data_IF_057686292867
#
_entry.id   IF_057686292867
#
_cell.length_a   1.000
_cell.length_b   1.000
_cell.length_c   1.000
_cell.angle_alpha   90.00
_cell.angle_beta   90.00
_cell.angle_gamma   90.00
#
_symmetry.space_group_name_H-M   'P 1'
#
loop_
_entity.id
_entity.type
_entity.pdbx_description
1 polymer ?
#
# COMPACT_ATOMS: atom_id res chain seq x y z
N UNK A 1 -40.40 -37.34 -23.40
CA UNK A 1 -40.34 -36.09 -23.38
C UNK A 1 -39.33 -35.34 -22.76
N UNK A 2 -38.12 -36.13 -21.97
CA UNK A 2 -37.52 -35.95 -20.86
C UNK A 2 -36.09 -35.28 -21.70
N UNK A 3 -36.12 -35.82 -23.02
CA UNK A 3 -34.64 -35.53 -23.45
C UNK A 3 -34.14 -33.88 -23.75
N UNK A 4 -35.33 -33.42 -24.27
CA UNK A 4 -35.11 -32.07 -25.04
C UNK A 4 -34.97 -30.70 -23.51
N UNK A 5 -35.40 -31.47 -22.30
CA UNK A 5 -34.88 -30.00 -21.46
C UNK A 5 -33.66 -30.60 -20.80
N UNK A 6 -33.23 -31.69 -20.97
CA UNK A 6 -31.30 -32.04 -20.61
C UNK A 6 -30.51 -31.55 -21.15
N UNK A 7 -30.64 -31.21 -22.63
CA UNK A 7 -30.10 -30.74 -23.99
C UNK A 7 -30.32 -28.90 -23.82
N UNK A 8 -31.40 -28.61 -23.76
CA UNK A 8 -31.48 -26.87 -23.09
C UNK A 8 -30.44 -26.53 -22.13
N UNK A 9 -30.72 -27.02 -20.93
CA UNK A 9 -30.02 -27.00 -19.85
C UNK A 9 -28.45 -26.94 -20.02
N UNK A 10 -28.03 -28.08 -20.65
CA UNK A 10 -26.53 -27.88 -20.78
C UNK A 10 -26.21 -27.13 -21.73
N UNK A 11 -26.89 -26.71 -22.32
CA UNK A 11 -26.58 -25.54 -24.08
C UNK A 11 -26.57 -24.00 -22.77
N UNK A 12 -27.35 -23.81 -22.22
CA UNK A 12 -27.35 -22.90 -21.13
C UNK A 12 -26.54 -22.65 -19.91
N UNK A 13 -25.72 -23.95 -19.28
CA UNK A 13 -25.07 -23.83 -18.47
C UNK A 13 -23.20 -23.46 -18.81
N UNK A 14 -22.91 -24.76 -19.95
CA UNK A 14 -21.76 -24.79 -20.45
C UNK A 14 -20.89 -22.85 -20.51
N UNK A 15 -21.95 -22.09 -21.05
CA UNK A 15 -21.18 -20.86 -21.29
C UNK A 15 -21.39 -19.73 -19.81
N UNK A 16 -22.46 -20.70 -18.57
CA UNK A 16 -22.23 -19.76 -17.73
C UNK A 16 -20.89 -20.01 -16.71
N UNK A 17 -20.61 -22.01 -16.75
CA UNK A 17 -19.26 -22.20 -16.43
C UNK A 17 -18.40 -21.70 -17.53
N UNK A 18 -17.98 -21.12 -18.21
CA UNK A 18 -17.24 -20.58 -18.48
C UNK A 18 -16.81 -19.14 -17.84
N UNK A 19 -18.08 -18.39 -18.06
CA UNK A 19 -17.75 -16.90 -17.29
C UNK A 19 -17.33 -16.96 -15.75
N UNK A 20 -17.80 -18.08 -15.17
CA UNK A 20 -17.11 -18.42 -13.29
C UNK A 20 -15.99 -18.31 -13.76
N UNK A 21 -15.21 -19.40 -14.61
CA UNK A 21 -13.93 -20.12 -14.71
C UNK A 21 -12.80 -18.84 -15.47
N UNK A 22 -13.73 -18.21 -16.30
CA UNK A 22 -12.89 -16.79 -16.52
C UNK A 22 -12.51 -15.58 -15.67
N UNK A 23 -13.43 -15.32 -14.50
CA UNK A 23 -13.36 -14.82 -13.55
C UNK A 23 -12.60 -14.88 -12.12
N UNK A 24 -12.51 -16.49 -12.39
CA UNK A 24 -11.85 -17.12 -11.21
C UNK A 24 -10.29 -16.87 -11.52
N UNK A 25 -10.30 -17.25 -12.67
CA UNK A 25 -8.88 -17.06 -13.56
C UNK A 25 -8.21 -15.52 -13.20
N UNK A 26 -9.23 -14.58 -13.69
CA UNK A 26 -8.60 -13.10 -13.49
C UNK A 26 -8.63 -12.43 -11.88
N UNK A 27 -9.41 -13.45 -10.98
CA UNK A 27 -9.13 -13.26 -9.54
C UNK A 27 -7.81 -13.70 -9.01
N UNK A 28 -7.43 -15.02 -9.50
CA UNK A 28 -6.52 -15.51 -9.02
C UNK A 28 -5.50 -14.80 -9.76
N UNK A 29 -4.97 -13.94 -10.87
CA UNK A 29 -4.10 -13.14 -11.20
C UNK A 29 -3.72 -12.03 -10.30
N UNK A 30 -4.88 -11.41 -9.91
CA UNK A 30 -4.87 -10.55 -9.06
C UNK A 30 -4.21 -10.21 -7.92
N UNK A 31 -4.71 -11.79 -7.22
CA UNK A 31 -4.57 -11.72 -5.78
C UNK A 31 -2.78 -12.52 -5.79
N UNK A 32 -2.28 -12.90 -7.05
CA UNK A 32 -0.88 -13.64 -7.12
C UNK A 32 0.08 -12.07 -7.40
N UNK A 33 -0.63 -10.97 -8.45
CA UNK A 33 -0.09 -9.87 -7.82
C UNK A 33 -0.15 -8.91 -6.37
N UNK A 34 -1.13 -9.17 -5.98
CA UNK A 34 -1.46 -8.42 -4.41
C UNK A 34 -0.61 -9.32 -3.64
N UNK A 35 -0.05 -10.81 -3.42
CA UNK A 35 0.85 -11.25 -2.71
C UNK A 35 2.07 -10.81 -2.97
N UNK A 36 2.74 -10.55 -4.01
CA UNK A 36 4.06 -10.12 -4.50
C UNK A 36 3.99 -8.32 -4.15
N UNK A 37 2.71 -7.36 -4.38
CA UNK A 37 3.31 -6.20 -3.93
C UNK A 37 2.98 -6.04 -1.61
N UNK A 38 2.50 -6.96 -1.10
CA UNK A 38 2.42 -7.39 0.27
C UNK A 38 4.03 -7.72 0.22
N UNK A 39 4.56 -8.59 0.04
CA UNK A 39 5.55 -8.71 0.05
C UNK A 39 6.85 -7.77 0.22
N UNK A 40 6.60 -6.76 -1.26
CA UNK A 40 7.10 -5.65 -0.95
C UNK A 40 7.29 -4.56 0.23
N UNK A 41 5.68 -4.36 0.67
CA UNK A 41 5.30 -3.98 1.75
C UNK A 41 6.02 -3.96 3.10
N UNK A 42 6.30 -6.03 2.88
CA UNK A 42 6.99 -6.28 3.94
C UNK A 42 8.05 -5.89 4.32
N UNK A 43 9.26 -6.29 3.11
CA UNK A 43 10.44 -5.50 2.91
C UNK A 43 10.46 -4.12 3.67
N UNK A 44 9.98 -3.40 3.37
CA UNK A 44 9.88 -1.69 4.11
C UNK A 44 9.64 -1.96 5.37
N UNK A 45 9.02 -2.89 6.14
CA UNK A 45 8.67 -2.68 7.53
C UNK A 45 10.07 -2.09 8.13
N UNK A 46 11.00 -2.66 8.40
CA UNK A 46 12.31 -2.18 9.53
C UNK A 46 12.59 -1.17 8.59
N UNK A 47 12.71 -0.79 7.63
CA UNK A 47 12.77 0.80 7.11
C UNK A 47 12.03 1.93 7.65
N UNK A 48 11.08 1.42 7.27
CA UNK A 48 9.74 2.04 8.21
C UNK A 48 10.11 2.79 9.28
N UNK A 49 10.11 1.85 10.28
CA UNK A 49 10.56 2.15 11.51
C UNK A 49 11.50 3.12 12.14
N UNK A 50 12.63 2.97 11.24
CA UNK A 50 13.76 4.04 11.30
C UNK A 50 13.66 5.60 10.48
N UNK A 51 12.31 5.58 9.90
CA UNK A 51 11.97 7.02 8.96
C UNK A 51 11.02 7.59 9.82
N UNK A 52 10.16 6.58 10.68
CA UNK A 52 8.88 7.03 11.33
C UNK A 52 9.77 7.59 12.62
N UNK A 53 10.86 7.27 13.35
CA UNK A 53 12.16 7.67 14.55
C UNK A 53 12.29 8.59 13.71
N UNK A 54 12.94 8.91 12.56
CA UNK A 54 13.44 10.35 11.62
C UNK A 54 12.81 11.27 11.85
N UNK A 55 11.15 10.95 11.31
CA UNK A 55 10.20 12.01 11.23
C UNK A 55 9.72 12.52 12.82
N UNK A 56 9.84 11.88 14.06
CA UNK A 56 9.66 12.00 15.48
C UNK A 56 10.25 12.77 16.00
N UNK A 57 11.69 12.59 15.49
CA UNK A 57 13.00 13.68 16.07
C UNK A 57 12.49 15.27 15.43
N UNK A 58 12.37 14.75 13.97
CA UNK A 58 12.24 16.42 13.64
C UNK A 58 10.99 17.13 13.81
N UNK A 59 9.52 16.68 13.91
CA UNK A 59 8.71 16.97 14.82
C UNK A 59 8.71 17.26 16.00
N UNK A 60 9.59 16.59 16.85
CA UNK A 60 9.98 17.36 17.94
C UNK A 60 10.73 18.29 17.93
N UNK A 61 11.76 18.95 17.16
CA UNK A 61 12.72 19.60 16.79
C UNK A 61 11.81 20.98 16.74
N UNK A 62 11.03 20.77 15.43
CA UNK A 62 9.92 21.71 15.33
C UNK A 62 9.08 22.43 16.14
N UNK A 63 8.71 21.30 17.35
CA UNK A 63 7.93 21.91 18.32
C UNK A 63 8.53 22.82 19.07
N UNK A 64 10.02 22.57 19.69
CA UNK A 64 11.05 23.19 20.22
C UNK A 64 11.01 24.41 19.31
N UNK A 65 10.89 24.76 18.18
CA UNK A 65 11.11 25.98 17.67
C UNK A 65 10.10 26.64 17.82
N UNK A 66 8.49 26.16 17.81
CA UNK A 66 7.48 26.89 17.99
C UNK A 66 7.00 27.48 19.00
N UNK A 67 7.97 26.44 20.12
CA UNK A 67 7.86 26.95 21.47
C UNK A 67 9.32 28.30 22.25
N UNK A 68 10.21 28.47 20.88
CA UNK A 68 11.34 29.00 21.33
C UNK A 68 12.05 28.77 22.25
N UNK A 69 12.29 26.99 22.45
CA UNK A 69 12.75 26.32 23.80
C UNK A 69 13.97 25.65 23.30
N UNK A 70 14.46 25.74 21.39
CA UNK A 70 15.45 24.92 20.68
C UNK A 70 17.07 24.93 21.59
N UNK A 71 17.16 25.78 22.39
CA UNK A 71 18.39 25.83 23.30
C UNK A 71 18.36 24.92 24.49
N UNK A 72 17.10 24.55 24.38
CA UNK A 72 16.98 23.31 25.69
C UNK A 72 17.71 21.81 25.02
N UNK A 73 17.29 22.03 23.61
CA UNK A 73 18.33 20.77 23.18
C UNK A 73 19.80 20.65 22.46
N UNK A 74 19.74 22.48 22.03
CA UNK A 74 21.03 22.18 21.37
C UNK A 74 22.48 22.79 22.58
N UNK A 75 21.99 23.53 23.88
CA UNK A 75 22.66 23.99 24.57
C UNK A 75 24.06 22.96 25.31
N UNK A 76 25.05 22.82 25.22
CA UNK A 76 25.93 21.86 25.38
C UNK A 76 26.38 20.83 24.04
N UNK A 77 25.82 21.20 23.13
CA UNK A 77 26.17 20.43 22.24
C UNK A 77 26.97 21.35 21.10
N UNK A 78 28.13 20.41 20.50
CA UNK A 78 29.57 21.36 19.89
C UNK A 78 29.08 22.09 18.78
N UNK A 79 29.38 23.25 17.84
CA UNK A 79 28.56 24.23 16.98
C UNK A 79 28.97 23.09 16.10
N UNK A 80 27.56 22.82 15.45
CA UNK A 80 27.50 22.31 14.51
C UNK A 80 26.80 23.59 13.13
N UNK A 81 28.30 23.48 12.20
CA UNK A 81 27.55 24.58 10.77
C UNK A 81 26.77 23.71 10.23
N UNK A 82 25.37 24.02 10.10
CA UNK A 82 24.63 24.43 9.66
C UNK A 82 23.53 23.47 9.95
N UNK A 83 23.18 23.11 11.09
CA UNK A 83 21.70 22.12 11.88
C UNK A 83 20.55 22.11 10.80
N UNK A 84 20.56 23.86 10.33
CA UNK A 84 19.24 24.09 9.53
C UNK A 84 18.96 23.04 8.53
N UNK A 85 19.88 23.22 7.33
CA UNK A 85 20.32 22.43 6.81
C UNK A 85 20.72 21.11 6.55
N UNK A 86 21.14 20.16 7.64
CA UNK A 86 21.02 18.95 7.80
C UNK A 86 19.44 18.90 7.83
N UNK A 87 18.96 19.34 9.10
CA UNK A 87 17.10 18.97 9.53
C UNK A 87 16.92 18.69 8.10
N UNK A 88 16.87 19.96 7.25
CA UNK A 88 16.05 19.65 5.92
C UNK A 88 16.51 18.54 5.22
N UNK A 89 17.98 18.20 4.76
CA UNK A 89 18.42 17.29 4.26
C UNK A 89 17.32 15.87 5.20
N UNK A 90 17.40 16.19 6.56
CA UNK A 90 16.96 14.48 7.14
C UNK A 90 14.87 14.61 6.48
N UNK A 91 14.47 15.69 6.80
CA UNK A 91 13.11 16.00 6.44
C UNK A 91 13.04 15.16 4.61
N UNK A 92 13.67 15.90 4.02
CA UNK A 92 13.69 15.64 2.51
C UNK A 92 14.01 14.00 2.40
N UNK A 93 14.48 13.09 2.96
CA UNK A 93 14.90 11.37 3.11
C UNK A 93 13.67 11.39 3.73
N UNK A 94 12.84 11.40 4.64
CA UNK A 94 11.72 11.32 5.10
C UNK A 94 10.48 11.08 4.27
N UNK A 95 10.37 12.32 3.52
CA UNK A 95 9.60 12.84 2.69
C UNK A 95 9.68 11.71 1.21
N UNK A 96 10.26 11.61 0.87
CA UNK A 96 11.05 10.69 0.15
C UNK A 96 10.47 8.87 0.01
N UNK A 97 10.46 9.10 1.05
CA UNK A 97 10.49 7.40 1.68
C UNK A 97 9.24 7.43 1.57
N UNK A 98 8.09 8.48 2.06
CA UNK A 98 7.00 8.32 2.21
C UNK A 98 5.97 8.44 1.04
N UNK A 99 6.98 9.29 0.00
CA UNK A 99 6.26 8.97 -1.29
C UNK A 99 6.23 7.74 -2.01
N UNK A 100 7.65 6.86 -1.78
CA UNK A 100 8.33 5.82 -2.64
C UNK A 100 7.14 4.70 -1.71
N UNK A 101 6.73 4.55 -0.33
CA UNK A 101 5.91 3.74 0.22
C UNK A 101 4.38 3.98 -0.15
N UNK A 102 3.82 4.98 -0.35
CA UNK A 102 2.52 5.51 -1.18
C UNK A 102 2.33 5.36 -2.23
N UNK A 103 3.18 5.02 -2.98
CA UNK A 103 2.64 4.63 -4.52
C UNK A 103 2.39 3.13 -4.28
N UNK A 104 3.24 2.13 -4.19
CA UNK A 104 2.86 0.78 -3.47
C UNK A 104 1.73 0.49 -2.57
N UNK A 105 1.56 1.46 -2.06
CA UNK A 105 -0.21 1.25 -0.98
C UNK A 105 -0.75 1.54 -1.70
N UNK A 106 -0.75 2.53 -2.84
CA UNK A 106 -1.87 3.12 -4.22
C UNK A 106 -2.57 1.47 -4.35
N UNK A 107 -1.35 1.07 -5.32
CA UNK A 107 -1.44 -0.19 -5.90
C UNK A 107 -1.84 -1.27 -5.45
N UNK A 108 -1.64 -1.24 -4.21
CA UNK A 108 -2.21 -2.47 -3.26
C UNK A 108 -3.86 -2.30 -3.02
N UNK A 109 -3.92 -1.13 -2.44
CA UNK A 109 -5.37 -0.81 -2.72
C UNK A 109 -6.28 -0.96 -4.07
N UNK A 110 -5.76 -0.69 -5.41
CA UNK A 110 -6.28 -0.82 -6.55
C UNK A 110 -6.55 -2.45 -6.72
N UNK A 111 -5.51 -3.00 -6.28
CA UNK A 111 -5.75 -4.52 -6.24
C UNK A 111 -6.72 -5.24 -5.56
N UNK A 112 -6.97 -4.63 -4.62
CA UNK A 112 -8.03 -4.93 -3.40
C UNK A 112 -9.49 -4.99 -4.05
N UNK A 113 -9.34 -3.35 -4.72
CA UNK A 113 -10.81 -3.35 -5.31
C UNK A 113 -11.32 -4.23 -6.67
N UNK A 114 -10.52 -4.40 -7.53
CA UNK A 114 -10.30 -5.49 -8.64
C UNK A 114 -10.51 -6.77 -7.85
N UNK A 115 -10.05 -7.12 -6.91
CA UNK A 115 -11.01 -8.43 -6.49
C UNK A 115 -12.15 -8.24 -5.87
N UNK A 116 -12.57 -7.34 -5.23
CA UNK A 116 -13.81 -7.41 -5.23
C UNK A 116 -14.85 -6.74 -5.96
N UNK A 117 -14.55 -6.25 -7.42
CA UNK A 117 -14.87 -6.22 -8.19
C UNK A 117 -15.44 -7.85 -8.59
N UNK A 118 -14.21 -8.68 -8.85
CA UNK A 118 -14.33 -10.27 -9.21
C UNK A 118 -15.04 -10.71 -8.51
N UNK A 119 -15.11 -10.55 -6.82
CA UNK A 119 -16.08 -10.92 -6.44
C UNK A 119 -17.58 -10.74 -6.61
N UNK A 120 -17.89 -9.72 -7.03
CA UNK A 120 -19.16 -8.89 -7.01
C UNK A 120 -19.57 -10.08 -8.15
N UNK A 121 -18.70 -9.99 -9.35
CA UNK A 121 -19.09 -10.69 -10.85
C UNK A 121 -19.61 -12.05 -10.29
N UNK A 122 -18.58 -12.81 -9.48
CA UNK A 122 -18.99 -13.99 -9.41
C UNK A 122 -20.26 -14.34 -8.62
N UNK A 123 -20.33 -13.40 -7.78
CA UNK A 123 -21.66 -13.73 -6.76
C UNK A 123 -23.03 -13.24 -8.08
N UNK A 124 -23.01 -12.78 -8.67
CA UNK A 124 -24.66 -12.49 -9.26
C UNK A 124 -24.48 -13.50 -10.61
N UNK A 125 -23.70 -14.10 -11.37
CA UNK A 125 -23.38 -15.62 -12.03
C UNK A 125 -23.57 -16.84 -11.23
#
# INVERSE_FOLDING_TARGET
MSTSTSSILAQELAPLEAQIEHYRKKREAVEEELRVVEDELSAFSAERDQFDALRDVCNALDKLGELKAEELFWEGLPEVKDVSGHLESVRNRVARFEEEISVVLEKQKSLQEKIGEYNYELFIL
#
